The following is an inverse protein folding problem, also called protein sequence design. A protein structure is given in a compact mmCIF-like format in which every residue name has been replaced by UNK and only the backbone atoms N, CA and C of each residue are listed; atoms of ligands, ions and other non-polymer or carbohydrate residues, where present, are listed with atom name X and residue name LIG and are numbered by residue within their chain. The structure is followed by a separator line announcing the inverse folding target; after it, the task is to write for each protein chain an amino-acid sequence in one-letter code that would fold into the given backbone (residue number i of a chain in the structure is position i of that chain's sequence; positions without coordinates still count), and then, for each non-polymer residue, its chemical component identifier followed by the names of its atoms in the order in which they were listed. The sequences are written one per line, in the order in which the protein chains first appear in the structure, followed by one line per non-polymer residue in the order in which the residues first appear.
data_IF_372644667184
#
_entry.id   IF_372644667184
#
_cell.length_a   1.000
_cell.length_b   1.000
_cell.length_c   1.000
_cell.angle_alpha   90.00
_cell.angle_beta   90.00
_cell.angle_gamma   90.00
#
_symmetry.space_group_name_H-M   'P 1'
#
loop_
_entity.id
_entity.type
_entity.pdbx_description
1 polymer ?
#
# COMPACT_ATOMS: atom_id res chain seq x y z
N UNK A 1 0.30 22.64 7.06
CA UNK A 1 0.59 21.68 7.56
C UNK A 1 1.62 21.21 6.02
N UNK A 2 0.59 21.32 4.72
CA UNK A 2 1.65 21.32 3.99
C UNK A 2 3.05 22.51 3.61
N UNK A 3 3.12 23.85 3.93
CA UNK A 3 4.24 24.64 3.97
C UNK A 3 5.64 23.80 4.79
N UNK A 4 4.99 23.86 6.42
CA UNK A 4 5.96 22.42 7.48
C UNK A 4 6.33 21.34 6.50
N UNK A 5 5.79 20.58 5.68
CA UNK A 5 6.48 19.53 4.59
C UNK A 5 7.46 20.37 4.01
N UNK A 6 7.36 20.89 3.11
CA UNK A 6 7.89 22.27 2.20
C UNK A 6 9.38 22.48 3.09
N UNK A 7 9.56 23.27 3.92
CA UNK A 7 10.33 23.35 5.18
C UNK A 7 11.36 22.40 5.21
N UNK A 8 10.75 21.49 6.02
CA UNK A 8 11.41 20.21 6.41
C UNK A 8 11.99 19.76 5.38
N UNK A 9 11.62 19.05 4.54
CA UNK A 9 11.76 17.94 3.71
C UNK A 9 12.32 18.77 2.36
N UNK A 10 12.59 19.86 2.32
CA UNK A 10 12.90 20.67 1.00
C UNK A 10 12.47 20.00 -0.55
N UNK A 11 11.05 19.45 -0.41
CA UNK A 11 10.22 18.66 -1.40
C UNK A 11 9.18 20.03 -1.81
N UNK A 12 9.37 20.22 -3.33
CA UNK A 12 8.09 20.90 -3.79
C UNK A 12 7.26 20.79 -4.14
N UNK A 13 7.34 18.88 -3.83
CA UNK A 13 6.27 18.64 -4.05
C UNK A 13 4.68 18.52 -3.31
N UNK A 14 3.61 18.18 -3.46
CA UNK A 14 2.71 18.14 -1.95
C UNK A 14 2.28 17.30 -1.86
N UNK A 15 2.63 16.74 -0.30
CA UNK A 15 2.14 15.25 -0.27
C UNK A 15 0.29 15.39 -0.29
N UNK A 16 0.46 13.66 -0.52
CA UNK A 16 -0.75 13.97 -0.68
C UNK A 16 -2.01 13.80 0.47
N UNK A 17 -1.81 13.75 1.67
CA UNK A 17 -2.22 13.75 2.91
C UNK A 17 -1.36 13.45 4.27
N UNK A 18 -1.69 13.60 5.25
CA UNK A 18 -0.95 13.50 6.12
C UNK A 18 -2.21 12.71 7.34
N UNK A 19 -1.03 12.26 8.49
CA UNK A 19 -2.05 11.95 9.28
C UNK A 19 -1.03 12.28 10.71
N UNK A 20 -2.36 13.06 11.47
CA UNK A 20 -1.93 13.45 13.15
C UNK A 20 -1.68 12.25 14.06
N UNK A 21 -0.30 12.71 14.63
CA UNK A 21 0.11 11.04 15.17
C UNK A 21 0.05 11.72 16.70
N UNK A 22 -0.70 11.78 17.57
CA UNK A 22 -1.22 12.04 19.20
C UNK A 22 -1.66 11.40 20.36
N UNK A 23 -0.81 10.82 20.91
CA UNK A 23 -1.03 9.47 22.26
C UNK A 23 -0.22 10.29 23.40
N UNK A 24 -1.30 10.22 24.59
CA UNK A 24 -0.42 10.44 26.26
C UNK A 24 -0.32 9.14 26.78
N UNK A 25 -1.05 8.01 26.84
CA UNK A 25 -1.17 6.89 27.29
C UNK A 25 -1.19 5.77 26.89
N UNK A 26 0.03 4.75 26.56
CA UNK A 26 0.36 4.45 28.11
C UNK A 26 2.01 5.01 27.71
N UNK A 27 2.09 5.89 26.63
CA UNK A 27 3.53 6.62 26.31
C UNK A 27 2.85 7.59 25.58
N UNK A 28 4.19 8.91 25.66
CA UNK A 28 3.82 9.91 25.09
C UNK A 28 4.86 10.01 23.41
N UNK A 29 3.58 10.23 22.85
CA UNK A 29 3.86 10.53 21.32
C UNK A 29 3.25 11.32 21.14
N UNK A 30 3.87 12.37 19.77
CA UNK A 30 3.66 13.69 18.91
C UNK A 30 4.00 13.54 17.76
N UNK A 31 3.66 13.88 16.72
CA UNK A 31 3.81 13.98 14.88
C UNK A 31 3.04 14.21 14.23
N UNK A 32 3.37 13.75 12.98
CA UNK A 32 2.90 14.33 11.78
C UNK A 32 3.66 13.01 10.64
N UNK A 33 2.35 12.11 10.02
CA UNK A 33 3.21 11.12 8.58
C UNK A 33 2.88 11.96 7.60
N UNK A 34 3.67 12.27 6.82
CA UNK A 34 3.04 12.44 5.24
C UNK A 34 3.34 11.71 4.46
N UNK A 35 2.07 11.08 3.69
CA UNK A 35 2.12 10.89 2.03
C UNK A 35 2.65 10.95 1.10
N UNK A 36 3.68 10.70 1.21
CA UNK A 36 4.55 11.67 -0.61
C UNK A 36 3.82 10.99 -1.92
N UNK A 37 3.46 11.38 -2.79
CA UNK A 37 3.90 11.29 -4.14
C UNK A 37 4.76 9.74 -4.89
N UNK A 38 4.80 8.80 -4.63
CA UNK A 38 5.85 7.95 -4.58
C UNK A 38 5.86 7.01 -6.42
N UNK A 39 6.48 7.40 -6.69
CA UNK A 39 7.46 6.71 -7.90
C UNK A 39 8.40 5.96 -7.77
N UNK A 40 7.60 4.50 -7.79
CA UNK A 40 8.57 3.38 -7.94
C UNK A 40 9.56 3.20 -8.89
N UNK A 41 9.17 3.75 -9.83
CA UNK A 41 10.42 3.56 -11.25
C UNK A 41 11.64 3.98 -11.56
N UNK A 42 11.81 5.16 -10.91
CA UNK A 42 12.72 6.26 -10.73
C UNK A 42 13.97 6.86 -10.08
N UNK A 43 13.07 6.20 -8.69
CA UNK A 43 13.91 7.24 -7.86
C UNK A 43 13.97 5.54 -6.44
N UNK A 44 15.19 5.53 -5.97
CA UNK A 44 15.22 5.21 -4.73
C UNK A 44 14.31 5.34 -3.30
N UNK A 45 13.72 5.15 -3.40
CA UNK A 45 12.59 5.92 -2.11
C UNK A 45 12.74 5.52 -1.01
N UNK A 46 13.82 6.01 -0.58
CA UNK A 46 13.34 6.40 0.93
C UNK A 46 12.64 7.51 1.24
N UNK A 47 11.42 7.34 1.99
CA UNK A 47 10.94 8.29 2.85
C UNK A 47 11.89 9.03 3.62
N UNK A 48 11.71 9.86 4.50
CA UNK A 48 12.10 10.60 6.03
C UNK A 48 11.44 10.65 6.85
N UNK A 49 11.69 9.94 8.23
CA UNK A 49 11.21 10.23 9.29
C UNK A 49 11.68 10.68 10.46
N UNK A 50 12.12 11.57 10.72
CA UNK A 50 13.01 12.31 12.16
C UNK A 50 12.38 11.92 13.20
N UNK A 51 12.93 11.21 14.20
CA UNK A 51 12.66 10.86 15.36
C UNK A 51 13.11 12.30 16.12
N UNK A 52 12.42 12.33 16.95
CA UNK A 52 12.88 13.09 18.28
C UNK A 52 12.40 13.12 19.85
N UNK A 53 13.42 13.78 20.43
CA UNK A 53 12.62 13.36 21.81
C UNK A 53 12.58 14.49 22.83
N UNK A 54 11.83 14.93 23.51
CA UNK A 54 11.60 15.87 23.71
C UNK A 54 12.09 17.49 23.02
N UNK A 55 11.76 17.34 21.72
CA UNK A 55 12.48 18.37 20.66
C UNK A 55 13.50 18.32 20.34
N UNK A 56 14.40 17.58 20.94
CA UNK A 56 15.94 17.76 20.25
C UNK A 56 15.56 16.06 19.10
N UNK A 57 16.55 16.86 18.08
CA UNK A 57 16.57 15.37 17.01
C UNK A 57 17.64 14.30 17.67
N UNK A 58 17.03 13.33 17.21
CA UNK A 58 18.09 11.95 17.54
C UNK A 58 18.33 11.36 15.83
N UNK A 59 17.45 11.34 15.23
CA UNK A 59 18.19 10.41 13.93
C UNK A 59 17.36 10.34 12.81
N UNK A 60 17.39 9.95 11.67
CA UNK A 60 16.25 9.47 10.80
C UNK A 60 15.93 8.25 10.60
N UNK A 61 15.23 7.57 10.10
CA UNK A 61 14.46 6.44 9.74
C UNK A 61 15.33 4.97 10.45
N UNK A 62 15.09 5.34 12.01
CA UNK A 62 15.40 4.47 12.97
C UNK A 62 14.36 3.16 12.59
N UNK A 63 15.24 2.16 12.21
CA UNK A 63 14.38 0.96 11.66
C UNK A 63 13.98 0.26 12.91
N UNK A 64 14.21 0.49 14.15
CA UNK A 64 14.07 -0.35 15.30
C UNK A 64 13.27 0.54 15.99
N UNK A 65 12.49 1.23 15.58
CA UNK A 65 11.12 1.87 16.46
C UNK A 65 9.91 1.93 15.43
N UNK A 66 10.76 2.29 13.88
CA UNK A 66 9.80 1.94 12.70
C UNK A 66 9.69 1.41 11.98
N UNK A 67 8.96 0.69 11.69
CA UNK A 67 8.46 -0.65 10.53
C UNK A 67 9.05 0.27 9.53
N UNK A 68 10.07 -1.28 8.53
CA UNK A 68 10.72 -1.10 7.07
C UNK A 68 9.97 -0.02 6.41
N UNK A 69 8.27 -0.64 6.15
CA UNK A 69 7.57 -0.07 4.71
C UNK A 69 7.00 0.94 5.40
N UNK A 70 6.56 1.41 6.25
CA UNK A 70 6.51 2.78 6.96
C UNK A 70 7.97 4.11 6.34
N UNK A 71 8.98 3.54 6.02
CA UNK A 71 9.63 4.57 6.07
C UNK A 71 9.88 5.10 3.78
N UNK A 72 9.05 4.88 3.67
CA UNK A 72 8.79 5.45 2.69
C UNK A 72 7.89 6.67 2.55
N UNK A 73 7.29 7.16 4.13
CA UNK A 73 6.59 7.85 4.32
C UNK A 73 7.21 9.16 5.12
N UNK A 74 7.22 10.14 5.16
CA UNK A 74 7.92 11.12 5.71
C UNK A 74 7.14 11.86 6.43
N UNK A 75 8.13 12.60 7.50
CA UNK A 75 7.33 12.58 8.92
C UNK A 75 8.35 13.29 10.08
N UNK A 76 7.69 13.80 11.05
CA UNK A 76 8.91 14.54 12.50
C UNK A 76 7.68 13.70 13.42
N UNK A 77 8.19 12.53 14.28
CA UNK A 77 7.66 11.78 15.46
C UNK A 77 8.53 12.24 16.75
N UNK A 78 7.92 13.06 17.31
CA UNK A 78 8.52 13.34 18.66
C UNK A 78 8.08 12.46 20.12
N UNK A 79 8.97 11.36 20.63
CA UNK A 79 8.51 10.83 21.54
C UNK A 79 9.58 10.50 23.16
N UNK A 80 8.93 11.39 24.03
CA UNK A 80 9.90 11.72 25.00
C UNK A 80 9.92 10.71 25.96
N UNK A 81 8.89 9.53 25.81
CA UNK A 81 9.53 8.28 26.60
C UNK A 81 10.20 7.04 26.21
N UNK A 82 10.74 7.67 24.95
CA UNK A 82 12.30 6.52 23.97
C UNK A 82 13.22 6.23 24.74
N UNK A 83 13.62 5.41 25.05
CA UNK A 83 14.88 5.00 26.26
C UNK A 83 15.93 5.46 24.92
N UNK A 84 16.56 6.02 25.23
CA UNK A 84 17.89 6.76 24.27
C UNK A 84 19.35 6.06 25.33
N UNK A 85 19.12 5.41 26.36
CA UNK A 85 20.62 5.10 26.82
C UNK A 85 20.84 3.07 26.62
N UNK A 86 20.10 2.75 25.51
CA UNK A 86 20.52 1.31 25.08
C UNK A 86 20.74 1.61 23.73
N UNK A 87 21.31 0.49 23.33
CA UNK A 87 21.90 0.12 22.06
C UNK A 87 20.96 0.00 20.94
N UNK A 88 21.19 0.24 19.99
CA UNK A 88 19.99 -0.42 18.74
C UNK A 88 19.48 -1.17 18.92
N UNK A 89 20.20 -3.04 18.82
CA UNK A 89 20.31 -4.23 19.42
C UNK A 89 19.71 -4.41 20.60
N UNK A 90 19.18 -3.34 21.39
CA UNK A 90 18.19 -3.80 22.79
C UNK A 90 17.11 -3.31 22.70
N UNK A 91 16.89 -1.95 21.45
CA UNK A 91 15.76 -1.70 21.12
C UNK A 91 14.87 -2.24 20.42
N UNK A 92 15.41 -3.10 19.40
CA UNK A 92 14.57 -4.51 18.69
C UNK A 92 13.94 -5.40 19.77
N UNK A 93 14.29 -5.33 20.76
CA UNK A 93 13.78 -6.45 21.86
C UNK A 93 13.03 -5.90 23.03
N UNK A 94 13.04 -4.42 22.92
CA UNK A 94 12.17 -3.70 23.65
C UNK A 94 10.50 -3.69 23.12
N UNK A 95 9.96 -4.03 24.79
CA UNK A 95 8.21 -4.16 24.38
C UNK A 95 7.68 -2.80 23.95
N UNK A 96 8.41 -1.77 25.10
CA UNK A 96 7.67 -0.30 24.77
C UNK A 96 8.47 0.04 23.49
N UNK A 97 9.09 0.04 22.33
CA UNK A 97 9.33 0.02 21.03
C UNK A 97 8.71 -0.56 20.48
N UNK A 98 8.30 -1.68 20.45
CA UNK A 98 7.25 -2.21 20.06
C UNK A 98 5.66 -2.01 20.04
N UNK A 99 5.77 -1.33 21.24
CA UNK A 99 4.12 -0.69 21.06
C UNK A 99 3.96 0.74 20.48
N UNK A 100 5.10 1.24 20.41
CA UNK A 100 5.31 2.44 19.35
C UNK A 100 5.19 1.95 17.90
N UNK A 101 5.79 1.08 17.60
CA UNK A 101 5.94 0.70 16.27
C UNK A 101 4.20 0.45 15.89
N UNK A 102 3.80 -0.58 16.67
CA UNK A 102 2.23 -0.96 16.49
C UNK A 102 1.35 0.36 16.32
N UNK A 103 1.29 0.78 17.40
CA UNK A 103 0.43 2.35 17.16
C UNK A 103 0.72 3.04 15.83
N UNK A 104 1.51 3.12 15.77
CA UNK A 104 2.01 3.88 14.08
C UNK A 104 1.42 3.31 13.28
N UNK A 105 1.74 1.93 13.28
CA UNK A 105 1.03 0.95 12.33
C UNK A 105 -0.24 0.80 11.92
N UNK A 106 -1.17 1.00 13.37
CA UNK A 106 -2.38 1.08 13.43
C UNK A 106 -2.94 2.15 12.83
N UNK A 107 -2.06 3.28 13.04
CA UNK A 107 -2.95 4.42 12.58
C UNK A 107 -2.80 4.86 11.38
N UNK A 108 -1.73 4.75 10.64
CA UNK A 108 -1.53 4.58 9.40
C UNK A 108 -2.80 3.68 8.18
N UNK A 109 -2.82 2.49 8.96
CA UNK A 109 -4.20 2.00 8.61
C UNK A 109 -5.44 2.14 8.43
N UNK A 110 -5.61 3.07 10.25
CA UNK A 110 -6.62 3.78 10.73
C UNK A 110 -6.88 4.52 9.33
N UNK A 111 -6.24 5.64 8.80
CA UNK A 111 -6.35 6.53 7.92
C UNK A 111 -6.81 5.95 6.45
N UNK A 112 -6.06 5.13 6.01
CA UNK A 112 -6.34 4.58 4.89
C UNK A 112 -7.44 3.98 4.84
N UNK A 113 -7.97 3.04 5.78
CA UNK A 113 -9.14 2.54 5.97
C UNK A 113 -10.63 3.52 6.53
N UNK A 114 -10.33 4.34 6.73
CA UNK A 114 -10.81 5.30 6.93
C UNK A 114 -11.57 6.06 5.72
N UNK A 115 -10.13 6.56 5.39
CA UNK A 115 -10.32 7.24 4.05
C UNK A 115 -11.59 6.58 2.53
N UNK A 116 -11.03 5.19 2.86
CA UNK A 116 -12.02 3.96 1.94
C UNK A 116 -13.44 3.98 2.15
N UNK A 117 -13.77 4.11 3.82
CA UNK A 117 -15.12 4.13 4.37
C UNK A 117 -16.13 5.02 3.97
N UNK A 118 -15.00 6.49 4.33
CA UNK A 118 -15.77 7.98 4.61
C UNK A 118 -16.27 8.33 3.10
N UNK A 119 -14.68 8.15 2.54
CA UNK A 119 -14.17 9.25 1.57
C UNK A 119 -13.85 8.22 0.37
N UNK A 120 -14.56 7.47 -0.02
CA UNK A 120 -14.55 6.40 -1.30
C UNK A 120 -13.46 7.40 -2.47
N UNK A 121 -14.12 8.83 -3.21
CA UNK A 121 -14.09 9.39 -3.74
C UNK A 121 -12.23 9.49 -4.13
N UNK A 122 -11.96 9.84 -2.96
CA UNK A 122 -10.85 10.63 -2.81
C UNK A 122 -9.64 9.79 -2.44
N UNK A 123 -10.21 8.70 -1.49
CA UNK A 123 -9.31 7.06 -1.74
C UNK A 123 -8.97 6.59 -3.15
N UNK A 124 -10.04 6.82 -4.21
CA UNK A 124 -9.95 6.12 -5.68
C UNK A 124 -9.08 7.01 -5.66
N UNK A 125 -9.49 8.33 -6.15
CA UNK A 125 -8.15 9.60 -6.63
C UNK A 125 -6.74 9.11 -6.35
N UNK A 126 -6.54 8.95 -5.11
CA UNK A 126 -5.19 8.55 -4.73
C UNK A 126 -4.62 7.51 -4.65
N UNK A 127 -5.49 6.40 -5.44
CA UNK A 127 -5.08 4.91 -5.05
C UNK A 127 -3.97 3.98 -5.80
N UNK A 128 -3.40 5.06 -7.29
CA UNK A 128 -2.38 4.46 -8.20
C UNK A 128 -1.24 5.36 -7.21
N UNK A 129 -1.01 6.30 -6.46
CA UNK A 129 -0.18 7.19 -6.03
C UNK A 129 0.50 5.71 -4.41
N UNK A 130 -0.51 5.42 -3.73
CA UNK A 130 -1.11 5.18 -2.47
C UNK A 130 -0.73 3.45 -2.32
N UNK A 131 -0.98 2.76 -3.10
CA UNK A 131 -1.17 1.44 -4.08
C UNK A 131 0.10 0.54 -3.84
N UNK A 132 1.14 1.22 -4.08
CA UNK A 132 2.24 0.29 -4.32
C UNK A 132 2.89 0.51 -2.67
N UNK A 133 2.75 1.48 -1.98
CA UNK A 133 3.13 1.59 -0.61
C UNK A 133 2.17 0.18 0.01
N UNK A 134 0.86 0.27 -0.05
CA UNK A 134 -0.07 -0.31 0.72
C UNK A 134 0.17 -2.17 0.25
N UNK A 135 0.56 -2.23 -0.90
CA UNK A 135 1.34 -3.47 -1.23
C UNK A 135 2.59 -3.77 -0.64
N UNK A 136 3.70 -2.72 -0.75
CA UNK A 136 4.69 -3.14 0.07
C UNK A 136 4.29 -3.56 1.51
N UNK A 137 3.09 -2.74 2.56
CA UNK A 137 3.38 -2.82 3.58
C UNK A 137 2.73 -4.54 4.06
N UNK A 138 1.74 -4.91 2.98
CA UNK A 138 1.00 -6.22 3.20
C UNK A 138 1.89 -7.17 2.90
N UNK A 139 3.11 -7.13 2.13
CA UNK A 139 3.99 -8.01 1.93
C UNK A 139 4.95 -8.06 3.13
N UNK A 140 5.78 -7.12 3.58
CA UNK A 140 6.26 -6.97 4.59
C UNK A 140 5.56 -7.54 6.40
N UNK A 141 4.71 -6.57 6.60
CA UNK A 141 3.56 -6.77 8.01
C UNK A 141 2.53 -7.57 7.54
N UNK A 142 2.73 -8.60 8.15
CA UNK A 142 1.27 -9.09 8.56
C UNK A 142 -0.40 -8.82 8.91
N UNK A 143 0.41 -7.91 10.14
CA UNK A 143 -0.79 -7.66 10.83
C UNK A 143 -1.41 -6.13 9.77
N UNK A 144 -0.63 -5.03 9.13
CA UNK A 144 -1.02 -4.18 8.61
C UNK A 144 -1.43 -5.11 6.82
N UNK A 145 -0.89 -6.30 6.82
CA UNK A 145 -1.97 -7.02 5.31
C UNK A 145 -3.39 -7.56 5.91
N UNK A 146 -3.60 -8.21 7.64
CA UNK A 146 -5.00 -8.28 7.85
C UNK A 146 -5.70 -7.25 8.02
N UNK A 147 -5.34 -5.85 8.27
CA UNK A 147 -6.09 -4.89 8.67
C UNK A 147 -6.57 -3.82 7.19
N UNK A 148 -5.95 -4.26 6.26
CA UNK A 148 -5.72 -4.05 4.76
C UNK A 148 -6.36 -5.03 3.96
N UNK A 149 -6.94 -6.15 4.37
CA UNK A 149 -7.00 -7.08 3.31
C UNK A 149 -8.95 -6.76 2.42
N UNK A 150 -9.88 -5.98 3.26
CA UNK A 150 -10.95 -5.61 2.95
C UNK A 150 -10.86 -4.13 2.11
N UNK A 151 -9.60 -3.67 2.10
CA UNK A 151 -9.91 -2.25 1.59
C UNK A 151 -8.46 -1.51 0.29
N UNK A 152 -8.32 -3.25 -0.17
CA UNK A 152 -7.62 -3.48 -0.99
C UNK A 152 -8.89 -3.26 -2.42
N UNK A 153 -8.45 -2.46 -3.63
CA UNK A 153 -9.40 -1.71 -4.43
C UNK A 153 -8.63 -2.18 -5.87
N UNK A 154 -8.76 -2.61 -6.58
CA UNK A 154 -8.78 -3.00 -7.97
C UNK A 154 -9.34 -2.35 -9.30
N UNK A 155 -8.37 -1.52 -10.18
CA UNK A 155 -9.22 -0.62 -10.98
C UNK A 155 -9.08 -2.12 -12.28
N UNK A 156 -10.35 -1.44 -13.14
CA UNK A 156 -10.91 -2.78 -14.00
C UNK A 156 -10.52 -1.95 -15.36
N UNK A 157 -10.92 -2.53 -16.75
CA UNK A 157 -10.84 -1.95 -18.15
C UNK A 157 -12.17 -0.75 -18.22
N UNK A 158 -13.10 -0.89 -17.63
CA UNK A 158 -13.61 0.19 -17.53
C UNK A 158 -13.25 2.05 -16.42
N UNK A 159 -11.97 1.40 -15.83
CA UNK A 159 -11.59 2.86 -15.18
C UNK A 159 -12.39 2.71 -13.56
N UNK A 160 -13.12 1.94 -13.32
CA UNK A 160 -13.95 1.72 -11.95
C UNK A 160 -13.03 0.79 -11.27
N UNK A 161 -13.50 1.20 -9.95
CA UNK A 161 -12.31 0.61 -8.94
C UNK A 161 -13.08 -0.63 -8.08
N UNK A 162 -13.19 -1.62 -7.77
CA UNK A 162 -13.61 -3.06 -7.41
C UNK A 162 -12.73 -3.57 -6.57
N UNK A 163 -13.74 -4.08 -5.30
CA UNK A 163 -13.03 -5.01 -4.14
C UNK A 163 -12.66 -6.10 -4.85
N UNK A 164 -11.50 -7.39 -3.94
CA UNK A 164 -11.50 -8.53 -4.76
C UNK A 164 -12.79 -9.48 -4.53
N UNK A 165 -13.73 -8.84 -3.64
CA UNK A 165 -14.87 -9.98 -3.69
C UNK A 165 -15.48 -9.20 -4.73
N UNK A 166 -15.76 -8.31 -5.30
CA UNK A 166 -16.72 -7.67 -6.39
C UNK A 166 -15.61 -8.42 -7.39
N UNK A 167 -14.52 -8.66 -7.83
CA UNK A 167 -13.99 -9.33 -8.80
C UNK A 167 -14.47 -10.73 -8.84
N UNK A 168 -14.45 -11.06 -7.90
CA UNK A 168 -14.41 -12.89 -7.41
C UNK A 168 -16.25 -12.93 -8.25
N UNK A 169 -17.01 -12.11 -7.92
CA UNK A 169 -18.57 -12.03 -7.78
C UNK A 169 -18.50 -12.17 -9.61
N UNK A 170 -17.81 -10.62 -10.21
CA UNK A 170 -18.03 -10.52 -11.31
C UNK A 170 -17.75 -11.70 -12.40
N UNK A 171 -16.34 -12.41 -11.77
CA UNK A 171 -15.64 -13.73 -12.47
C UNK A 171 -16.55 -14.51 -12.66
N UNK A 172 -17.67 -15.03 -11.47
CA UNK A 172 -18.42 -16.08 -11.46
C UNK A 172 -19.30 -15.93 -12.64
N UNK A 173 -20.01 -14.48 -12.64
CA UNK A 173 -20.97 -13.97 -13.62
C UNK A 173 -20.86 -14.15 -15.29
N UNK A 174 -19.39 -13.94 -15.00
CA UNK A 174 -19.09 -14.13 -16.68
C UNK A 174 -18.21 -15.77 -16.85
N UNK A 175 -18.67 -16.69 -15.98
CA UNK A 175 -18.49 -17.88 -16.29
C UNK A 175 -16.41 -18.33 -16.18
N UNK A 176 -16.00 -17.70 -15.58
CA UNK A 176 -14.75 -18.49 -14.72
C UNK A 176 -14.59 -18.18 -13.77
N UNK A 177 -15.55 -18.57 -12.81
CA UNK A 177 -15.27 -18.55 -11.18
C UNK A 177 -13.95 -18.72 -10.59
N UNK A 178 -13.16 -17.79 -9.71
CA UNK A 178 -12.27 -17.83 -9.08
C UNK A 178 -10.71 -17.58 -9.90
N UNK A 179 -11.04 -17.37 -11.17
CA UNK A 179 -10.05 -16.58 -11.69
C UNK A 179 -10.07 -15.05 -12.43
N UNK A 180 -9.24 -14.63 -11.77
CA UNK A 180 -9.08 -12.83 -11.92
C UNK A 180 -8.28 -12.68 -13.34
N UNK A 181 -8.78 -12.16 -14.33
CA UNK A 181 -7.79 -11.81 -15.25
C UNK A 181 -7.00 -10.28 -14.93
N UNK A 182 -5.54 -10.18 -15.61
CA UNK A 182 -5.17 -9.04 -14.91
C UNK A 182 -4.09 -8.33 -16.68
N UNK A 183 -4.10 -7.51 -16.68
CA UNK A 183 -3.47 -6.21 -17.52
C UNK A 183 -1.90 -5.61 -16.85
N UNK A 184 -0.34 -6.37 -17.02
CA UNK A 184 0.08 -5.55 -16.65
C UNK A 184 0.87 -4.28 -17.71
N UNK A 185 0.44 -4.23 -19.20
CA UNK A 185 0.67 -3.60 -19.87
C UNK A 185 -0.14 -2.78 -20.88
N UNK A 186 -1.33 -1.77 -20.27
CA UNK A 186 -2.15 -1.85 -21.24
C UNK A 186 -2.37 -1.37 -23.30
N UNK A 187 -0.74 -0.99 -23.23
CA UNK A 187 -0.36 -0.52 -24.67
C UNK A 187 0.18 -1.69 -25.56
N UNK A 188 0.82 -2.88 -24.76
CA UNK A 188 1.02 -4.01 -25.25
C UNK A 188 0.33 -5.50 -25.23
N UNK A 189 -0.68 -4.90 -24.44
CA UNK A 189 -1.56 -5.38 -24.08
C UNK A 189 -2.89 -5.27 -24.43
N UNK A 190 -3.43 -4.21 -25.78
CA UNK A 190 -4.24 -3.48 -25.86
C UNK A 190 -5.56 -4.18 -26.62
N UNK A 191 -4.94 -5.27 -27.85
CA UNK A 191 -5.92 -6.43 -28.52
C UNK A 191 -6.29 -7.46 -27.57
N UNK A 192 -5.94 -7.71 -26.36
CA UNK A 192 -6.70 -8.51 -25.57
C UNK A 192 -7.97 -7.62 -24.47
N UNK A 193 -7.10 -6.40 -24.41
CA UNK A 193 -8.06 -5.46 -23.73
C UNK A 193 -9.97 -5.06 -24.75
N UNK A 194 -9.13 -5.20 -26.10
CA UNK A 194 -10.70 -4.81 -26.73
C UNK A 194 -11.28 -6.27 -27.30
N UNK A 195 -10.59 -7.23 -26.78
CA UNK A 195 -11.22 -8.63 -27.07
C UNK A 195 -12.42 -8.98 -26.24
N UNK A 196 -11.49 -8.73 -24.64
CA UNK A 196 -12.30 -8.38 -23.87
C UNK A 196 -14.05 -7.99 -23.39
N UNK A 197 -13.50 -6.73 -23.62
CA UNK A 197 -14.26 -5.69 -23.69
C UNK A 197 -15.50 -6.21 -24.83
N UNK A 198 -14.69 -6.44 -25.80
CA UNK A 198 -15.78 -7.14 -26.81
C UNK A 198 -17.11 -8.24 -26.41
N UNK A 199 -16.29 -9.02 -25.50
CA UNK A 199 -17.07 -10.28 -24.87
C UNK A 199 -18.05 -10.35 -23.83
N UNK A 200 -17.67 -8.52 -23.54
CA UNK A 200 -18.38 -8.51 -22.06
C UNK A 200 -17.75 -9.06 -20.89
N UNK A 201 -16.57 -9.36 -20.87
CA UNK A 201 -15.43 -9.75 -20.11
C UNK A 201 -14.70 -8.64 -19.46
N UNK A 202 -14.14 -8.62 -18.29
CA UNK A 202 -13.43 -8.02 -17.55
C UNK A 202 -12.03 -8.02 -17.23
N UNK A 203 -11.42 -7.62 -16.66
CA UNK A 203 -9.94 -7.24 -16.34
C UNK A 203 -9.19 -6.39 -15.42
N UNK A 204 -8.62 -6.76 -14.34
CA UNK A 204 -7.47 -5.69 -13.69
C UNK A 204 -6.48 -5.04 -13.82
N UNK A 205 -6.34 -3.88 -14.07
CA UNK A 205 -4.99 -3.41 -13.89
C UNK A 205 -4.02 -3.72 -12.82
N UNK A 206 -2.81 -4.55 -13.41
CA UNK A 206 -1.22 -4.69 -12.43
C UNK A 206 -0.48 -3.81 -13.20
N UNK A 207 -0.30 -3.03 -13.41
CA UNK A 207 1.02 -2.21 -13.93
C UNK A 207 2.20 -1.77 -12.93
N UNK A 208 2.01 -2.26 -11.88
CA UNK A 208 3.69 -1.99 -10.98
C UNK A 208 4.33 -3.40 -10.65
N UNK A 209 5.78 -2.79 -10.42
CA UNK A 209 6.42 -4.21 -10.11
C UNK A 209 5.41 -5.16 -9.01
N UNK A 210 5.45 -4.38 -7.82
CA UNK A 210 5.31 -4.87 -6.89
C UNK A 210 3.80 -5.98 -6.96
N UNK A 211 3.03 -5.82 -7.77
CA UNK A 211 2.21 -6.65 -8.35
C UNK A 211 2.08 -8.20 -8.21
N UNK A 212 3.07 -8.33 -8.80
CA UNK A 212 3.15 -9.81 -9.17
C UNK A 212 3.80 -10.39 -7.93
N UNK A 213 4.42 -10.01 -6.82
CA UNK A 213 4.57 -10.49 -5.35
C UNK A 213 3.44 -10.31 -4.68
N UNK A 214 2.49 -9.56 -4.92
CA UNK A 214 1.40 -9.22 -4.03
C UNK A 214 0.21 -10.05 -4.82
N UNK A 215 0.01 -10.28 -6.27
CA UNK A 215 -0.92 -11.49 -6.97
C UNK A 215 -0.17 -12.97 -6.62
N UNK A 216 0.65 -13.37 -5.93
CA UNK A 216 1.66 -14.65 -4.91
C UNK A 216 0.92 -14.60 -3.95
N UNK A 217 1.16 -13.39 -3.18
CA UNK A 217 0.24 -13.62 -2.03
C UNK A 217 -1.29 -13.81 -1.89
N UNK A 218 -1.89 -12.98 -2.24
CA UNK A 218 -3.18 -13.23 -2.21
C UNK A 218 -4.04 -14.84 -3.06
N UNK A 219 -2.92 -15.06 -3.96
CA UNK A 219 -3.35 -16.70 -4.24
C UNK A 219 -3.19 -17.72 -3.23
N UNK A 220 -2.08 -17.38 -2.07
CA UNK A 220 -1.89 -17.81 -0.86
C UNK A 220 -2.79 -18.07 -0.02
N UNK A 221 -3.20 -16.86 -0.20
CA UNK A 221 -4.37 -16.24 0.98
C UNK A 221 -5.73 -16.77 0.71
N UNK A 222 -5.94 -17.31 -0.67
CA UNK A 222 -7.36 -17.33 -1.17
C UNK A 222 -7.20 -19.10 -1.53
N UNK A 223 -7.80 -20.27 -1.05
CA UNK A 223 -8.08 -21.32 -1.50
C UNK A 223 -8.66 -21.06 -3.25
N UNK A 224 -8.12 -21.56 -4.35
CA UNK A 224 -8.82 -21.93 -5.65
C UNK A 224 -8.34 -20.24 -6.20
N UNK A 225 -8.19 -19.34 -5.82
CA UNK A 225 -8.12 -18.65 -6.30
C UNK A 225 -6.54 -18.00 -7.30
N UNK A 226 -6.80 -18.11 -8.87
CA UNK A 226 -5.97 -17.95 -9.74
C UNK A 226 -6.03 -16.44 -10.65
N UNK A 227 -4.82 -15.60 -10.29
CA UNK A 227 -4.88 -14.53 -11.40
C UNK A 227 -3.98 -15.00 -12.67
N UNK A 228 -4.75 -14.55 -13.90
CA UNK A 228 -4.29 -15.08 -15.19
C UNK A 228 -3.84 -13.67 -15.84
N UNK A 229 -3.17 -14.06 -16.21
CA UNK A 229 -2.49 -12.48 -17.08
C UNK A 229 -3.21 -12.78 -18.66
N UNK A 230 -3.58 -11.67 -19.32
CA UNK A 230 -4.80 -11.56 -20.16
C UNK A 230 -4.33 -11.74 -21.68
N UNK A 231 -3.29 -12.15 -21.77
CA UNK A 231 -2.89 -12.58 -22.74
C UNK A 231 -1.86 -14.30 -23.03
N UNK A 232 -2.82 -14.92 -21.53
CA UNK A 232 -2.48 -16.46 -21.42
C UNK A 232 -3.56 -17.44 -22.05
N UNK A 233 -4.65 -16.85 -22.02
CA UNK A 233 -5.33 -18.09 -22.01
C UNK A 233 -5.53 -18.05 -23.79
N UNK A 234 -5.16 -17.22 -24.92
CA UNK A 234 -5.43 -17.15 -26.08
C UNK A 234 -4.27 -18.04 -26.51
N UNK A 235 -3.05 -18.57 -25.65
CA UNK A 235 -1.87 -19.74 -26.65
C UNK A 235 -2.74 -20.59 -26.12
N UNK A 236 -3.43 -21.39 -25.32
CA UNK A 236 -4.15 -22.52 -25.29
C UNK A 236 -5.18 -23.31 -25.66
N UNK A 237 -6.20 -21.83 -26.23
CA UNK A 237 -7.53 -21.90 -27.38
C UNK A 237 -6.94 -21.48 -28.21
N UNK A 238 -5.85 -21.80 -28.75
CA UNK A 238 -5.61 -21.53 -30.32
C UNK A 238 -4.67 -23.27 -30.30
N UNK A 239 -4.61 -23.82 -29.51
CA UNK A 239 -3.63 -24.84 -29.23
C UNK A 239 -4.56 -26.12 -29.75
N UNK A 240 -6.11 -26.01 -29.45
CA UNK A 240 -7.19 -26.96 -29.57
C UNK A 240 -7.62 -26.89 -30.89
N UNK A 241 -7.41 -25.73 -31.42
CA UNK A 241 -7.71 -25.21 -33.00
C UNK A 241 -6.71 -26.03 -34.34
N UNK A 242 -5.62 -26.75 -33.85
CA UNK A 242 -4.45 -27.13 -34.72
C UNK A 242 -5.06 -28.43 -34.83
#
# INVERSE_FOLDING_TARGET
YKEFYRKVFMDYKEPLFWIHLNMDYPFNLKGILYFPKINMEYESIEGTIKLYNNQVFIADNIKEVIPEFLMLLKGVIDCPDLPLNVSRSALQNDGFVKKISDYITKKVADKLTGMCKTDRETYEKYWDDIAPFIKFGCLKDQKFAEKMDDYIIYKNLDGKYLTLKDCMDKAKEEGHENQIYYVTNEKEQSQYINMFKANGQDAIIMSHSIDNPFISQEEQKHENLKFLRIDADVNDTLREEV
#
